data_IF_696314422931
#
_entry.id   IF_696314422931
#
_cell.length_a   1.000
_cell.length_b   1.000
_cell.length_c   1.000
_cell.angle_alpha   90.00
_cell.angle_beta   90.00
_cell.angle_gamma   90.00
#
_symmetry.space_group_name_H-M   'P 1'
#
loop_
_entity.id
_entity.type
_entity.pdbx_description
1 polymer ?
#
# COMPACT_ATOMS: atom_id res chain seq x y z
N UNK A 1 -31.12 -5.34 29.83
CA UNK A 1 -29.36 -5.63 30.46
C UNK A 1 -28.26 -4.37 29.45
N UNK A 2 -27.77 -3.38 30.16
CA UNK A 2 -27.05 -2.56 29.67
C UNK A 2 -26.07 -3.45 29.44
N UNK A 3 -25.86 -3.58 27.98
CA UNK A 3 -25.06 -4.64 26.92
C UNK A 3 -23.26 -3.58 27.08
N UNK A 4 -22.29 -4.89 27.23
CA UNK A 4 -20.84 -4.31 26.99
C UNK A 4 -20.58 -2.85 26.04
N UNK A 5 -21.01 -2.04 26.69
CA UNK A 5 -19.57 -0.68 25.88
C UNK A 5 -18.59 -1.25 25.67
N UNK A 6 -18.50 -1.42 24.28
CA UNK A 6 -17.37 -1.65 23.65
C UNK A 6 -16.55 -0.10 24.53
N UNK A 7 -15.07 -0.45 24.76
CA UNK A 7 -14.70 0.49 25.51
C UNK A 7 -13.16 1.00 24.04
N UNK A 8 -13.36 1.70 23.29
CA UNK A 8 -12.62 2.27 22.10
C UNK A 8 -11.29 2.08 23.24
N UNK A 9 -10.21 0.86 22.90
CA UNK A 9 -8.86 0.96 23.65
C UNK A 9 -8.46 0.48 22.34
N UNK A 10 -7.09 1.57 21.83
CA UNK A 10 -6.15 0.83 21.04
C UNK A 10 -5.46 0.35 21.72
N UNK A 11 -4.90 -1.18 20.47
CA UNK A 11 -4.08 -1.92 21.08
C UNK A 11 -2.54 -1.56 21.25
N UNK A 12 -1.76 -1.92 22.06
CA UNK A 12 -0.27 -1.69 21.80
C UNK A 12 0.54 -2.41 22.62
N UNK A 13 1.59 -2.12 22.18
CA UNK A 13 2.88 -2.91 23.40
C UNK A 13 3.13 -1.69 23.93
N UNK A 14 3.40 -2.69 25.23
CA UNK A 14 4.59 -1.66 26.38
C UNK A 14 5.67 -1.88 25.89
N UNK A 15 6.53 -1.11 25.62
CA UNK A 15 7.72 -0.75 25.77
C UNK A 15 8.18 -0.66 27.12
N UNK A 16 8.98 -1.64 27.64
CA UNK A 16 9.90 -1.40 28.81
C UNK A 16 11.29 -0.93 28.96
N UNK A 17 11.73 -0.06 29.59
CA UNK A 17 13.09 0.25 29.84
C UNK A 17 13.59 0.77 28.35
N UNK A 18 12.85 1.44 27.56
CA UNK A 18 13.31 1.58 25.96
C UNK A 18 14.09 0.30 25.59
N UNK A 19 13.41 -0.83 25.51
CA UNK A 19 14.13 -2.19 25.18
C UNK A 19 12.92 -1.82 23.46
N UNK A 20 13.51 -2.09 22.32
CA UNK A 20 13.07 -2.66 21.55
C UNK A 20 11.96 -3.69 21.15
N UNK A 21 11.04 -3.23 19.86
CA UNK A 21 9.65 -4.78 19.83
C UNK A 21 10.11 -5.32 19.05
N UNK A 22 10.89 -6.42 19.46
CA UNK A 22 11.28 -7.59 18.76
C UNK A 22 10.42 -8.44 17.51
N UNK A 23 11.00 -8.54 16.12
CA UNK A 23 10.60 -8.92 15.18
C UNK A 23 11.16 -10.13 14.55
N UNK A 24 10.59 -11.15 14.27
CA UNK A 24 11.14 -12.08 13.62
C UNK A 24 10.69 -12.34 12.28
N UNK A 25 11.08 -13.22 11.53
CA UNK A 25 10.72 -13.78 10.07
C UNK A 25 10.42 -15.07 10.76
N UNK A 26 9.66 -15.51 9.74
CA UNK A 26 9.21 -17.48 9.72
C UNK A 26 10.55 -17.97 8.60
N UNK A 27 10.80 -19.11 10.12
CA UNK A 27 11.77 -19.87 8.95
C UNK A 27 12.44 -20.46 7.62
N UNK A 28 10.59 -20.40 6.92
CA UNK A 28 10.95 -20.64 5.57
C UNK A 28 10.45 -19.04 4.79
N UNK A 29 11.29 -18.08 5.04
CA UNK A 29 10.79 -16.68 4.31
C UNK A 29 12.31 -17.24 3.54
N UNK A 30 11.99 -16.66 2.20
CA UNK A 30 13.41 -16.61 1.17
C UNK A 30 14.32 -15.91 1.71
N UNK A 31 15.59 -16.46 1.72
CA UNK A 31 16.41 -15.31 2.00
C UNK A 31 16.87 -14.29 0.96
N UNK A 32 16.83 -13.62 -0.02
CA UNK A 32 16.25 -12.50 -1.38
C UNK A 32 15.60 -11.60 -0.24
N UNK A 33 14.83 -12.05 0.65
CA UNK A 33 13.59 -11.04 1.07
C UNK A 33 13.61 -10.41 2.70
N UNK A 34 14.41 -11.27 2.99
CA UNK A 34 14.90 -10.91 4.18
C UNK A 34 15.05 -9.69 4.75
N UNK A 35 16.04 -9.17 3.89
CA UNK A 35 16.59 -7.52 4.15
C UNK A 35 14.83 -6.59 3.94
N UNK A 36 14.13 -6.66 3.19
CA UNK A 36 12.98 -6.21 2.62
C UNK A 36 12.07 -6.34 3.69
N UNK A 37 12.37 -7.53 4.49
CA UNK A 37 11.46 -7.55 5.50
C UNK A 37 11.40 -6.81 6.57
N UNK A 38 13.30 -6.49 7.36
CA UNK A 38 13.93 -6.15 7.99
C UNK A 38 13.40 -4.49 7.29
N UNK A 39 13.64 -3.94 6.65
CA UNK A 39 13.49 -2.51 6.09
C UNK A 39 11.85 -2.21 6.25
N UNK A 40 11.05 -3.13 5.87
CA UNK A 40 9.94 -2.82 6.09
C UNK A 40 9.18 -2.53 8.19
N UNK A 41 9.44 -3.49 8.19
CA UNK A 41 9.81 -3.31 9.78
C UNK A 41 10.31 -2.10 10.68
N UNK A 42 11.43 -2.22 10.30
CA UNK A 42 12.56 -0.67 10.88
C UNK A 42 12.17 0.09 10.16
N UNK A 43 11.24 0.43 9.13
CA UNK A 43 10.68 1.85 9.00
C UNK A 43 10.33 2.55 9.77
N UNK A 44 9.59 1.70 10.67
CA UNK A 44 8.90 2.93 11.69
C UNK A 44 10.16 3.32 12.77
N UNK A 45 11.33 3.37 12.59
CA UNK A 45 12.28 3.71 13.44
C UNK A 45 12.37 5.19 13.53
N UNK A 46 12.13 5.28 11.85
CA UNK A 46 12.11 6.94 11.52
C UNK A 46 11.36 7.70 12.32
N UNK A 47 10.19 7.51 13.30
CA UNK A 47 9.53 8.19 14.16
C UNK A 47 10.18 8.06 15.42
N UNK A 48 10.44 6.96 15.79
CA UNK A 48 10.81 6.84 16.88
C UNK A 48 12.27 7.68 17.30
N UNK A 49 13.47 7.64 16.26
CA UNK A 49 14.65 8.40 16.24
C UNK A 49 14.45 9.91 16.28
N UNK A 50 13.04 10.45 15.64
CA UNK A 50 13.26 11.98 15.41
C UNK A 50 12.20 12.51 16.67
N UNK A 51 11.86 11.74 17.33
CA UNK A 51 10.74 11.70 18.79
C UNK A 51 11.61 11.39 19.99
N UNK A 52 12.27 10.51 20.34
CA UNK A 52 13.46 10.32 21.04
C UNK A 52 14.24 9.56 21.36
N UNK A 53 14.80 9.42 19.71
CA UNK A 53 16.45 9.11 19.46
C UNK A 53 16.62 7.73 19.89
N UNK A 54 15.81 6.63 19.60
CA UNK A 54 16.12 5.54 19.85
C UNK A 54 15.12 4.53 18.89
N UNK A 55 15.75 3.65 18.70
CA UNK A 55 14.49 2.14 18.15
C UNK A 55 13.29 1.88 19.13
N UNK A 56 12.46 2.40 18.10
CA UNK A 56 11.02 1.52 18.80
C UNK A 56 10.97 -0.33 18.35
N UNK A 57 11.59 -0.49 17.15
CA UNK A 57 11.30 -1.86 16.66
C UNK A 57 12.76 -2.43 15.96
N UNK A 58 13.10 -3.72 16.32
CA UNK A 58 13.96 -3.97 16.10
C UNK A 58 14.12 -5.60 14.74
N UNK A 59 14.31 -5.65 14.12
CA UNK A 59 14.55 -6.97 13.32
C UNK A 59 15.21 -7.86 13.47
N UNK A 60 15.34 -9.10 13.95
CA UNK A 60 16.76 -10.06 14.99
C UNK A 60 17.05 -11.00 14.00
N UNK A 61 16.26 -11.31 12.55
CA UNK A 61 16.34 -11.95 11.72
C UNK A 61 15.35 -13.19 11.49
N UNK A 62 15.78 -14.56 11.42
CA UNK A 62 14.85 -15.51 11.64
C UNK A 62 14.69 -16.16 12.75
N UNK A 63 13.60 -16.37 13.25
CA UNK A 63 12.98 -17.18 14.53
C UNK A 63 14.01 -18.30 14.52
N UNK A 64 13.55 -18.19 16.55
CA UNK A 64 14.79 -19.15 16.98
C UNK A 64 14.32 -20.91 16.66
N UNK A 65 15.41 -21.40 16.79
CA UNK A 65 14.70 -22.91 16.30
C UNK A 65 14.15 -23.69 18.01
N UNK A 66 13.05 -24.69 16.70
CA UNK A 66 12.60 -24.76 17.90
C UNK A 66 11.38 -23.86 18.32
N UNK A 67 10.96 -22.36 18.15
CA UNK A 67 9.99 -22.03 18.15
C UNK A 67 9.14 -22.50 17.12
N UNK A 68 7.82 -21.86 17.37
CA UNK A 68 6.35 -22.34 16.70
C UNK A 68 5.78 -20.53 16.07
N UNK A 69 5.37 -20.59 15.02
CA UNK A 69 4.32 -19.53 14.84
C UNK A 69 3.16 -19.52 15.74
N UNK A 70 3.08 -18.52 16.17
CA UNK A 70 1.61 -18.19 17.27
C UNK A 70 2.69 -18.80 18.82
N UNK A 71 4.14 -18.74 18.88
CA UNK A 71 4.70 -18.54 20.05
C UNK A 71 4.20 -17.40 20.60
N UNK A 72 3.48 -16.71 21.75
CA UNK A 72 3.55 -15.90 22.12
C UNK A 72 4.69 -14.76 22.84
N UNK A 73 5.86 -15.46 22.26
CA UNK A 73 6.99 -14.61 23.32
C UNK A 73 7.88 -13.64 21.95
N UNK A 74 7.36 -13.99 20.73
CA UNK A 74 7.90 -13.38 19.54
C UNK A 74 6.89 -12.44 18.59
N UNK A 75 7.17 -11.55 18.36
CA UNK A 75 6.10 -11.08 16.84
C UNK A 75 7.07 -11.40 15.38
N UNK A 76 6.05 -12.24 14.58
CA UNK A 76 6.71 -12.97 13.61
C UNK A 76 6.14 -12.33 12.19
N UNK A 77 6.75 -12.04 11.28
CA UNK A 77 6.17 -11.98 9.63
C UNK A 77 6.07 -13.53 9.30
N UNK A 78 5.27 -14.02 9.55
CA UNK A 78 4.37 -15.17 8.51
C UNK A 78 4.58 -15.17 7.27
N UNK A 79 6.22 -16.02 6.77
CA UNK A 79 5.97 -15.98 4.99
C UNK A 79 5.06 -16.95 4.75
N UNK A 80 3.79 -16.76 3.83
CA UNK A 80 3.53 -18.00 2.80
C UNK A 80 3.18 -18.12 1.79
N UNK A 81 3.92 -19.29 1.28
CA UNK A 81 4.25 -19.97 -0.07
C UNK A 81 3.09 -19.87 -0.94
N UNK A 82 1.79 -19.99 -0.91
CA UNK A 82 0.22 -19.66 -1.40
C UNK A 82 0.46 -18.30 -2.23
N UNK A 83 0.69 -19.13 -3.73
CA UNK A 83 0.59 -17.94 -4.57
C UNK A 83 -0.79 -17.06 -4.82
N UNK A 84 -1.88 -17.52 -4.46
CA UNK A 84 -3.08 -16.81 -4.29
C UNK A 84 -3.74 -16.30 -3.54
N UNK A 85 -3.32 -14.94 -2.77
CA UNK A 85 -3.79 -14.91 -1.43
C UNK A 85 -4.40 -13.31 -2.03
N UNK A 86 -5.69 -12.77 -1.10
CA UNK A 86 -6.16 -11.57 -1.70
C UNK A 86 -6.11 -11.00 -0.67
N UNK A 87 -5.13 -11.02 1.03
CA UNK A 87 -4.99 -10.09 1.68
C UNK A 87 -3.61 -9.80 2.33
N UNK A 88 -2.52 -9.25 2.72
CA UNK A 88 -1.77 -9.53 4.33
C UNK A 88 -2.56 -8.80 5.18
N UNK A 89 -2.42 -9.53 6.34
CA UNK A 89 -3.28 -8.97 7.26
C UNK A 89 -2.22 -8.93 8.90
N UNK A 90 -2.12 -8.14 9.93
CA UNK A 90 -2.03 -8.09 11.42
C UNK A 90 -2.79 -9.06 11.82
N UNK A 91 -2.58 -9.35 12.96
CA UNK A 91 -3.33 -10.38 14.32
C UNK A 91 -2.46 -10.13 15.25
N UNK A 92 -3.50 -9.72 16.05
CA UNK A 92 -2.95 -9.12 17.80
C UNK A 92 -3.55 -10.28 18.56
N UNK A 93 -2.53 -10.50 19.60
CA UNK A 93 -3.14 -10.94 20.91
C UNK A 93 -2.69 -9.66 21.41
N UNK A 94 -4.00 -9.38 22.17
CA UNK A 94 -4.20 -8.07 23.24
C UNK A 94 -4.87 -8.51 24.16
N UNK A 95 -4.61 -8.10 25.78
CA UNK A 95 -5.29 -7.99 26.98
C UNK A 95 -6.80 -7.81 26.68
N UNK A 96 -7.92 -7.82 26.48
CA UNK A 96 -9.18 -7.07 25.90
C UNK A 96 -9.62 -6.06 26.84
N UNK A 97 -9.15 -6.40 28.31
CA UNK A 97 -8.97 -5.09 29.56
C UNK A 97 -8.79 -3.57 29.21
N UNK A 98 -6.90 -4.28 28.95
CA UNK A 98 -6.05 -2.82 28.31
C UNK A 98 -5.60 -2.53 27.87
N UNK A 99 -5.78 -3.40 26.30
CA UNK A 99 -5.24 -2.91 25.02
C UNK A 99 -3.99 -3.59 24.99
N UNK A 100 -3.28 -4.03 25.94
CA UNK A 100 -1.85 -4.24 26.05
C UNK A 100 -1.70 -5.45 25.07
N UNK A 101 -0.46 -5.49 24.17
CA UNK A 101 -0.42 -6.34 23.39
C UNK A 101 0.56 -7.56 23.71
N UNK A 102 0.89 -8.68 24.14
CA UNK A 102 1.47 -9.62 24.05
C UNK A 102 2.44 -9.62 22.73
N UNK A 103 1.69 -9.75 21.72
CA UNK A 103 2.84 -10.88 20.46
C UNK A 103 1.62 -9.75 18.92
N UNK A 104 2.40 -10.29 18.25
CA UNK A 104 2.10 -9.59 16.61
C UNK A 104 2.16 -11.12 16.04
N UNK A 105 0.99 -11.26 14.89
CA UNK A 105 1.69 -11.87 13.88
C UNK A 105 1.05 -11.21 12.74
N UNK A 106 1.95 -11.02 11.46
CA UNK A 106 1.58 -10.45 10.13
C UNK A 106 1.88 -11.46 9.23
N UNK A 107 1.10 -11.79 8.81
CA UNK A 107 0.48 -12.92 7.68
C UNK A 107 1.08 -11.84 6.11
N UNK A 108 2.00 -12.32 5.50
CA UNK A 108 2.61 -12.06 4.35
C UNK A 108 2.93 -12.66 3.19
N UNK A 109 2.01 -13.04 2.23
CA UNK A 109 1.77 -13.92 1.25
C UNK A 109 2.87 -13.82 -0.11
N UNK A 110 3.67 -14.63 0.18
CA UNK A 110 4.54 -14.72 -1.57
C UNK A 110 3.71 -14.22 -2.76
N UNK A 111 2.29 -14.41 -2.47
CA UNK A 111 1.33 -13.71 -3.33
C UNK A 111 1.81 -12.27 -3.84
N UNK A 112 1.63 -11.79 -2.97
CA UNK A 112 2.26 -10.44 -3.36
C UNK A 112 3.42 -10.12 -4.48
N UNK A 113 4.71 -11.04 -4.13
CA UNK A 113 5.41 -11.13 -4.97
C UNK A 113 4.68 -11.43 -6.62
N UNK A 114 4.21 -12.47 -6.58
CA UNK A 114 3.39 -13.40 -7.93
C UNK A 114 2.27 -12.40 -8.46
N UNK A 115 1.67 -12.02 -7.65
CA UNK A 115 0.57 -11.24 -7.89
C UNK A 115 1.29 -9.80 -8.82
N UNK A 116 2.57 -9.65 -8.73
CA UNK A 116 2.85 -8.50 -9.12
C UNK A 116 3.38 -9.12 -10.57
N UNK A 117 3.88 -10.33 -10.35
CA UNK A 117 3.98 -11.05 -12.08
C UNK A 117 3.42 -11.75 -12.19
N UNK A 118 1.92 -11.78 -11.83
CA UNK A 118 0.81 -12.58 -12.68
C UNK A 118 -0.09 -11.41 -13.06
N UNK A 119 0.03 -10.44 -12.74
CA UNK A 119 -0.74 -9.05 -13.50
C UNK A 119 0.25 -8.98 -14.42
N UNK A 120 1.42 -8.90 -14.27
CA UNK A 120 2.55 -8.83 -15.18
C UNK A 120 2.24 -9.46 -16.63
N UNK A 121 2.10 -10.89 -16.17
CA UNK A 121 2.06 -12.25 -16.95
C UNK A 121 0.24 -12.38 -17.54
N UNK A 122 -0.59 -12.16 -16.79
CA UNK A 122 -2.53 -12.33 -16.62
C UNK A 122 -3.09 -11.78 -17.59
N UNK A 123 -2.36 -10.35 -18.30
CA UNK A 123 -3.14 -9.35 -19.06
C UNK A 123 -4.30 -9.71 -20.08
N UNK A 124 -4.41 -10.82 -20.21
CA UNK A 124 -5.26 -11.13 -20.78
C UNK A 124 -6.86 -12.03 -20.52
N UNK A 125 -6.92 -11.59 -19.08
CA UNK A 125 -8.31 -12.72 -18.67
C UNK A 125 -9.25 -11.23 -17.48
N UNK A 126 -8.33 -10.41 -17.14
CA UNK A 126 -8.65 -9.40 -16.66
C UNK A 126 -9.67 -7.94 -17.46
N UNK A 127 -9.28 -7.99 -18.80
CA UNK A 127 -10.21 -7.04 -19.82
C UNK A 127 -11.58 -7.47 -19.53
N UNK A 128 -11.63 -9.12 -19.81
CA UNK A 128 -13.09 -9.62 -20.16
C UNK A 128 -13.96 -9.67 -18.77
N UNK A 129 -13.48 -10.03 -17.65
CA UNK A 129 -14.15 -9.39 -16.17
C UNK A 129 -13.92 -8.31 -15.86
N UNK A 130 -13.43 -7.31 -16.33
CA UNK A 130 -14.02 -5.49 -16.26
C UNK A 130 -14.43 -5.12 -17.02
N UNK A 131 -14.82 -5.51 -17.93
CA UNK A 131 -15.85 -5.21 -19.01
C UNK A 131 -17.39 -5.64 -18.76
N UNK A 132 -17.38 -6.95 -18.27
CA UNK A 132 -18.73 -7.49 -17.83
C UNK A 132 -18.82 -6.62 -16.89
N UNK A 133 -18.13 -6.52 -15.71
CA UNK A 133 -18.63 -5.94 -14.51
C UNK A 133 -19.10 -4.42 -14.59
N UNK A 134 -18.49 -3.45 -15.47
CA UNK A 134 -18.95 -1.85 -15.64
C UNK A 134 -20.06 -2.33 -16.64
N UNK A 135 -20.41 -3.42 -17.54
CA UNK A 135 -21.55 -3.44 -18.34
C UNK A 135 -23.17 -3.48 -16.91
N UNK A 136 -22.08 -4.33 -15.85
CA UNK A 136 -23.71 -4.90 -15.17
C UNK A 136 -24.02 -3.17 -14.50
N UNK A 137 -22.99 -3.09 -14.01
CA UNK A 137 -22.77 -1.96 -12.58
C UNK A 137 -23.64 -0.11 -13.33
N UNK A 138 -23.69 -0.20 -14.94
CA UNK A 138 -24.21 0.60 -15.74
C UNK A 138 -25.62 0.47 -16.22
N UNK A 139 -25.98 -0.97 -16.33
CA UNK A 139 -27.00 -1.38 -16.49
C UNK A 139 -28.20 -1.40 -15.00
N UNK A 140 -27.17 -1.41 -13.69
CA UNK A 140 -28.16 -1.12 -12.29
C UNK A 140 -27.99 0.37 -12.07
N UNK A 141 -26.98 1.19 -12.35
CA UNK A 141 -27.34 2.74 -11.89
C UNK A 141 -28.47 3.44 -13.15
N UNK A 142 -28.50 2.66 -14.80
CA UNK A 142 -29.53 3.96 -15.27
C UNK A 142 -30.62 3.61 -14.95
N UNK A 143 -30.62 2.07 -13.92
CA UNK A 143 -32.13 2.11 -13.50
C UNK A 143 -32.58 2.68 -12.36
N UNK A 144 -31.80 3.36 -11.85
CA UNK A 144 -31.94 4.45 -10.61
C UNK A 144 -32.44 5.78 -10.63
N UNK A 145 -32.98 6.43 -9.98
CA UNK A 145 -33.70 7.67 -10.29
C UNK A 145 -33.12 8.59 -8.68
N UNK A 146 -32.57 9.32 -8.82
CA UNK A 146 -32.38 10.71 -7.60
C UNK A 146 -33.35 11.65 -7.86
N UNK A 147 -34.32 12.31 -6.82
CA UNK A 147 -34.66 12.96 -6.99
C UNK A 147 -35.95 13.08 -7.91
N UNK A 148 -36.34 12.05 -8.66
CA UNK A 148 -37.30 11.73 -10.08
C UNK A 148 -36.32 11.99 -11.05
N UNK A 149 -35.44 11.98 -11.22
CA UNK A 149 -34.30 12.58 -12.43
C UNK A 149 -33.66 10.85 -12.56
N UNK A 150 -33.26 10.35 -13.61
CA UNK A 150 -32.75 9.49 -13.79
C UNK A 150 -31.02 10.10 -13.32
N UNK A 151 -30.05 9.30 -12.58
CA UNK A 151 -28.91 9.72 -12.39
C UNK A 151 -27.82 9.73 -13.52
N UNK A 152 -27.10 10.82 -14.40
CA UNK A 152 -26.57 10.41 -15.40
C UNK A 152 -25.12 10.81 -14.89
N UNK A 153 -24.81 8.97 -14.65
CA UNK A 153 -23.44 8.80 -13.98
C UNK A 153 -22.84 8.07 -15.85
N UNK A 154 -22.14 8.85 -16.39
CA UNK A 154 -21.46 8.71 -17.35
C UNK A 154 -20.30 8.57 -16.99
N UNK A 155 -19.66 8.66 -15.89
CA UNK A 155 -18.36 8.60 -15.15
C UNK A 155 -18.41 6.65 -14.45
N UNK A 156 -19.12 5.68 -15.02
CA UNK A 156 -18.68 4.64 -15.07
C UNK A 156 -18.15 3.66 -16.04
N UNK A 157 -17.19 4.32 -16.71
CA UNK A 157 -15.81 3.70 -17.64
C UNK A 157 -15.57 3.23 -16.19
N UNK A 158 -14.82 1.88 -15.68
CA UNK A 158 -14.07 1.29 -14.65
C UNK A 158 -13.14 2.37 -14.15
N UNK A 159 -13.40 3.28 -12.91
CA UNK A 159 -13.07 4.84 -12.26
C UNK A 159 -12.25 3.74 -11.42
N UNK A 160 -11.14 2.72 -11.77
CA UNK A 160 -9.87 1.91 -10.68
C UNK A 160 -9.05 1.97 -11.67
N UNK A 161 -8.15 3.19 -12.62
CA UNK A 161 -6.79 3.20 -13.32
C UNK A 161 -5.91 4.20 -13.14
N UNK A 162 -4.76 3.50 -12.24
CA UNK A 162 -3.76 4.58 -11.87
C UNK A 162 -2.61 4.01 -11.05
N UNK A 163 -1.59 3.15 -11.88
CA UNK A 163 -0.21 2.95 -11.27
C UNK A 163 0.75 3.09 -12.49
N UNK A 164 1.73 4.00 -12.54
CA UNK A 164 2.35 3.52 -13.25
C UNK A 164 4.08 4.16 -12.63
N UNK A 165 5.08 3.81 -12.93
CA UNK A 165 6.38 4.47 -12.07
C UNK A 165 6.84 5.39 -13.10
N UNK A 166 6.86 6.61 -11.89
CA UNK A 166 8.70 7.15 -12.30
C UNK A 166 9.56 6.46 -12.02
N UNK A 167 10.53 5.58 -13.08
CA UNK A 167 11.82 5.39 -12.44
C UNK A 167 11.47 3.75 -12.58
N UNK A 168 12.06 2.91 -13.37
CA UNK A 168 13.09 1.61 -12.50
C UNK A 168 13.29 0.27 -12.31
N UNK A 169 11.65 -0.39 -12.14
CA UNK A 169 11.60 -1.38 -11.61
C UNK A 169 11.33 -2.74 -12.51
N UNK A 170 12.12 -3.47 -12.96
CA UNK A 170 11.64 -5.15 -13.43
C UNK A 170 10.58 -6.04 -12.47
N UNK A 171 10.06 -6.75 -12.81
CA UNK A 171 8.48 -7.24 -12.00
C UNK A 171 9.14 -7.89 -10.27
N UNK A 172 10.84 -8.47 -10.38
CA UNK A 172 11.16 -8.53 -8.87
C UNK A 172 11.30 -7.19 -7.85
N UNK A 173 11.74 -6.46 -8.52
CA UNK A 173 12.22 -4.69 -7.76
C UNK A 173 10.62 -4.28 -7.25
N UNK A 174 9.98 -4.72 -8.30
CA UNK A 174 8.29 -3.85 -8.16
C UNK A 174 7.70 -4.78 -7.06
N UNK A 175 7.58 -5.90 -7.08
CA UNK A 175 7.17 -6.92 -6.29
C UNK A 175 7.95 -6.85 -4.66
N UNK A 176 9.13 -6.36 -4.63
CA UNK A 176 10.07 -6.41 -3.56
C UNK A 176 9.70 -5.23 -2.71
N UNK A 177 9.35 -3.57 -3.54
CA UNK A 177 9.18 -2.68 -3.02
C UNK A 177 7.37 -2.75 -2.24
N UNK A 178 6.48 -3.54 -2.93
CA UNK A 178 5.22 -3.51 -2.55
C UNK A 178 5.15 -4.43 -1.32
N UNK A 179 5.89 -5.35 -1.50
CA UNK A 179 6.26 -6.39 -0.01
C UNK A 179 6.48 -5.07 1.13
N UNK A 180 7.44 -4.42 0.88
CA UNK A 180 8.28 -3.50 2.50
C UNK A 180 7.22 -1.99 2.40
N UNK A 181 5.73 -1.97 1.54
CA UNK A 181 5.13 -0.68 1.95
C UNK A 181 3.70 -1.46 2.43
N UNK A 182 3.17 -2.97 1.88
CA UNK A 182 2.37 -4.14 3.06
C UNK A 182 2.88 -3.81 4.22
N UNK A 183 4.35 -4.35 4.01
CA UNK A 183 4.63 -4.79 5.96
C UNK A 183 5.08 -3.03 6.24
N UNK A 184 5.25 -2.53 6.06
CA UNK A 184 5.15 -1.01 6.88
C UNK A 184 4.05 -0.99 7.32
N UNK A 185 2.69 -1.31 6.07
CA UNK A 185 1.61 -0.98 6.87
C UNK A 185 1.16 -2.04 8.12
N UNK A 186 1.16 -3.09 7.43
CA UNK A 186 1.24 -4.19 8.69
C UNK A 186 1.74 -4.05 10.14
N UNK A 187 3.20 -3.31 10.23
CA UNK A 187 3.67 -3.29 11.23
C UNK A 187 2.97 -1.91 12.04
N UNK A 188 2.37 -0.83 11.33
CA UNK A 188 1.56 0.20 12.03
C UNK A 188 0.02 -0.41 12.68
N UNK A 189 -0.16 -1.45 11.86
CA UNK A 189 -1.40 -2.27 12.51
C UNK A 189 -0.67 -2.80 14.17
N UNK A 190 0.18 -3.63 13.83
CA UNK A 190 0.57 -3.79 15.30
C UNK A 190 1.25 -2.56 16.17
N UNK A 191 1.47 -1.99 15.71
CA UNK A 191 1.93 -0.66 16.76
C UNK A 191 1.01 -0.24 17.58
N UNK A 192 -0.50 -0.38 16.41
CA UNK A 192 -1.69 0.25 17.26
C UNK A 192 -2.64 1.31 16.13
N UNK A 193 -1.90 1.74 15.41
CA UNK A 193 -2.73 2.30 14.35
C UNK A 193 -3.75 1.39 13.53
N UNK A 194 -5.17 2.27 13.63
CA UNK A 194 -6.04 2.09 12.48
C UNK A 194 -6.02 2.03 11.36
N UNK A 195 -6.35 2.12 10.38
CA UNK A 195 -6.67 2.62 8.87
C UNK A 195 -7.23 4.17 9.00
N UNK A 196 -6.36 4.80 8.15
CA UNK A 196 -7.26 5.89 7.87
C UNK A 196 -7.01 6.10 6.14
N UNK A 197 -8.65 6.17 5.70
CA UNK A 197 -9.03 6.42 4.35
C UNK A 197 -9.03 7.81 4.16
N UNK A 198 -8.56 8.63 4.82
CA UNK A 198 -8.41 10.03 4.58
C UNK A 198 -7.09 11.08 4.31
N UNK A 199 -5.83 9.81 4.60
CA UNK A 199 -4.78 10.33 4.23
C UNK A 199 -3.87 10.46 3.23
N UNK A 200 -4.58 10.45 1.96
CA UNK A 200 -4.14 10.76 1.02
C UNK A 200 -5.17 12.01 0.66
N UNK A 201 -6.24 12.46 1.13
CA UNK A 201 -6.52 13.97 1.09
C UNK A 201 -5.47 14.87 0.70
N UNK A 202 -4.24 14.98 1.88
CA UNK A 202 -3.07 15.41 1.78
C UNK A 202 -2.37 16.17 0.42
N UNK A 203 -2.53 15.05 -0.68
CA UNK A 203 -1.68 14.29 -2.00
C UNK A 203 -2.55 15.53 -2.95
N UNK A 204 -1.09 16.67 -3.42
CA UNK A 204 -1.62 17.57 -4.45
C UNK A 204 -1.00 16.93 -5.66
N UNK A 205 -1.39 16.12 -7.04
CA UNK A 205 -1.18 15.78 -8.29
C UNK A 205 -0.45 16.85 -8.60
N UNK A 206 -0.49 17.48 -8.64
CA UNK A 206 0.29 19.07 -9.12
C UNK A 206 1.47 19.63 -8.75
N UNK A 207 1.86 19.19 -7.13
CA UNK A 207 2.68 19.66 -6.94
C UNK A 207 4.04 18.46 -6.24
N UNK A 208 3.25 17.11 -6.29
CA UNK A 208 3.81 16.04 -5.99
C UNK A 208 4.54 15.80 -4.77
N UNK A 209 4.96 17.03 -4.17
CA UNK A 209 5.02 16.91 -2.50
C UNK A 209 3.97 16.08 -1.63
N UNK A 210 4.41 15.04 -1.24
CA UNK A 210 4.43 13.81 -0.19
C UNK A 210 3.04 13.19 -0.61
N UNK A 211 2.77 12.23 -0.82
CA UNK A 211 1.58 11.14 -1.16
C UNK A 211 0.66 10.36 -0.26
N UNK A 212 0.38 10.87 1.21
CA UNK A 212 -0.14 11.28 2.31
C UNK A 212 0.46 11.35 3.32
N UNK A 213 -0.96 11.39 4.58
CA UNK A 213 -0.67 11.59 5.97
C UNK A 213 -0.38 10.71 6.46
N UNK A 214 -0.95 9.51 6.29
CA UNK A 214 -0.67 8.08 6.73
C UNK A 214 -0.35 6.76 5.49
N UNK A 215 0.86 6.28 5.92
CA UNK A 215 0.63 4.66 5.42
C UNK A 215 -0.13 3.86 5.46
N UNK A 216 -1.43 3.87 6.95
CA UNK A 216 -2.83 3.26 6.90
C UNK A 216 -3.71 3.54 6.08
N UNK A 217 -4.09 4.42 4.79
CA UNK A 217 -4.22 4.36 3.78
C UNK A 217 -4.65 3.60 3.00
N UNK A 218 -4.95 2.93 2.14
CA UNK A 218 -5.06 2.39 0.83
C UNK A 218 -4.83 3.15 -0.31
N UNK A 219 -3.50 3.88 -0.16
CA UNK A 219 -3.20 4.42 -1.16
C UNK A 219 -2.38 4.12 -2.40
N UNK A 220 -2.37 4.36 -3.26
CA UNK A 220 -2.12 3.77 -4.54
C UNK A 220 -0.02 3.77 -4.62
N UNK A 221 -0.06 2.75 -5.02
CA UNK A 221 1.27 2.09 -5.11
C UNK A 221 2.44 3.01 -5.51
N UNK A 222 1.94 3.53 -6.47
CA UNK A 222 3.12 4.93 -7.70
C UNK A 222 3.55 5.81 -6.35
N UNK A 223 2.44 6.54 -5.65
CA UNK A 223 2.74 7.49 -4.63
C UNK A 223 3.07 6.63 -3.59
N UNK A 224 2.85 5.94 -2.99
CA UNK A 224 3.08 5.20 -1.60
C UNK A 224 4.78 4.66 -2.29
N UNK A 225 5.01 4.73 -3.10
CA UNK A 225 6.37 4.31 -2.84
C UNK A 225 7.78 5.29 -2.77
N UNK A 226 7.07 6.59 -2.42
CA UNK A 226 7.65 7.68 -1.73
C UNK A 226 7.58 7.53 -0.49
N UNK A 227 6.93 6.40 0.11
CA UNK A 227 6.93 5.92 1.72
C UNK A 227 8.58 5.52 2.43
N UNK A 228 9.18 4.87 1.03
CA UNK A 228 11.17 5.11 1.13
C UNK A 228 11.77 5.63 0.03
N UNK A 229 13.45 6.10 0.55
CA UNK A 229 13.72 6.97 0.33
C UNK A 229 14.52 6.55 -0.84
N UNK A 230 14.47 5.06 -1.40
CA UNK A 230 15.43 3.99 -2.26
C UNK A 230 14.84 2.74 -2.09
N UNK A 231 15.28 1.77 -3.11
CA UNK A 231 15.23 0.38 -2.89
C UNK A 231 16.07 0.09 -1.53
N UNK A 232 15.82 -1.07 -0.89
CA UNK A 232 16.57 -1.83 0.23
C UNK A 232 17.38 -0.91 1.14
N UNK A 233 16.25 0.48 1.47
CA UNK A 233 16.06 0.99 2.81
C UNK A 233 15.28 1.12 3.32
N UNK A 234 15.34 1.08 4.71
CA UNK A 234 14.13 1.40 5.85
C UNK A 234 14.02 3.06 5.89
N UNK A 235 14.60 3.88 5.66
CA UNK A 235 14.54 5.50 5.41
C UNK A 235 13.30 5.90 5.06
N UNK A 236 12.52 7.10 5.08
CA UNK A 236 12.23 7.86 4.63
C UNK A 236 11.20 8.84 4.84
N UNK A 237 10.02 9.35 4.59
CA UNK A 237 9.09 10.75 4.80
C UNK A 237 8.54 10.26 6.61
N UNK A 238 8.42 11.30 7.01
CA UNK A 238 7.57 11.52 8.50
C UNK A 238 6.06 11.66 8.14
N UNK A 239 5.02 10.60 7.95
CA UNK A 239 3.89 11.17 7.61
C UNK A 239 3.15 11.72 8.99
N UNK A 240 2.46 12.29 8.31
CA UNK A 240 1.67 13.72 10.23
C UNK A 240 0.94 12.65 10.55
N UNK A 241 0.26 12.11 10.33
CA UNK A 241 -0.92 11.27 10.75
C UNK A 241 -0.53 9.93 11.93
N UNK A 242 0.51 9.67 11.20
CA UNK A 242 1.72 8.04 11.75
C UNK A 242 2.29 8.69 12.73
N UNK A 243 3.02 10.29 12.41
CA UNK A 243 4.16 11.22 13.27
C UNK A 243 2.98 11.56 14.68
N UNK A 244 1.53 11.75 14.59
CA UNK A 244 1.02 12.31 15.72
C UNK A 244 0.35 10.97 16.84
N UNK A 245 0.06 9.85 15.64
CA UNK A 245 -0.85 8.50 16.46
C UNK A 245 0.92 8.18 17.37
N UNK A 246 1.66 7.33 16.67
CA UNK A 246 3.07 7.10 17.52
C UNK A 246 3.45 8.07 18.66
N UNK A 247 3.19 9.20 18.10
CA UNK A 247 3.42 9.98 19.78
C UNK A 247 2.71 10.16 20.83
N UNK A 248 1.22 9.80 20.34
CA UNK A 248 0.22 9.42 21.36
C UNK A 248 0.24 8.06 22.00
N UNK A 249 0.52 6.92 21.24
CA UNK A 249 0.85 5.63 21.98
C UNK A 249 2.19 5.25 22.66
N UNK A 250 3.03 5.86 22.05
CA UNK A 250 4.41 5.53 22.68
C UNK A 250 5.33 6.86 23.69
N UNK A 251 5.38 8.05 23.25
CA UNK A 251 5.56 8.95 23.55
C UNK A 251 4.80 10.18 24.59
N UNK A 252 3.94 10.00 25.12
CA UNK A 252 2.86 10.38 25.96
C UNK A 252 1.84 11.45 25.22
N UNK A 253 2.11 11.73 23.95
CA UNK A 253 1.54 12.58 23.01
C UNK A 253 2.58 13.70 23.19
N UNK A 254 3.67 13.66 23.58
CA UNK A 254 5.01 14.86 24.06
C UNK A 254 5.11 15.52 22.83
N UNK A 255 5.37 15.33 21.21
CA UNK A 255 5.22 15.71 19.97
C UNK A 255 4.34 16.43 19.17
N UNK A 256 3.30 16.19 19.77
CA UNK A 256 1.97 16.92 19.31
C UNK A 256 2.53 18.80 19.92
N UNK A 257 1.79 19.40 18.84
CA UNK A 257 2.17 20.56 19.25
C UNK A 257 0.85 21.15 18.92
N UNK A 258 0.83 22.36 19.35
CA UNK A 258 -1.10 22.94 19.05
C UNK A 258 -1.16 24.00 17.78
N UNK A 259 0.33 23.66 17.21
CA UNK A 259 0.43 24.33 15.79
C UNK A 259 0.31 23.22 14.56
N UNK A 260 0.67 21.88 14.87
CA UNK A 260 0.61 21.36 14.20
C UNK A 260 -0.62 20.98 13.28
N UNK A 261 -0.91 20.23 11.95
CA UNK A 261 -1.48 20.22 10.81
C UNK A 261 -2.88 19.46 11.62
N UNK A 262 -4.09 19.63 11.65
CA UNK A 262 -5.52 18.93 12.05
C UNK A 262 -5.08 17.67 10.74
N UNK A 263 -4.83 15.98 10.97
CA UNK A 263 -5.41 15.54 9.97
C UNK A 263 -6.69 14.81 10.30
N UNK A 264 -7.18 14.77 9.00
CA UNK A 264 -8.46 13.98 9.01
C UNK A 264 -8.04 12.59 9.08
N UNK A 265 -9.31 12.20 9.85
CA UNK A 265 -9.04 10.19 9.78
C UNK A 265 -10.45 9.80 9.61
N UNK A 266 -10.36 8.68 9.02
CA UNK A 266 -11.43 7.70 8.75
C UNK A 266 -11.01 6.36 8.87
N UNK A 267 -11.43 5.56 9.51
CA UNK A 267 -11.24 4.06 9.60
C UNK A 267 -12.32 3.39 9.47
N UNK A 268 -11.98 1.59 9.07
CA UNK A 268 -13.28 0.67 8.66
C UNK A 268 -14.32 0.64 9.20
N UNK A 269 -14.97 1.25 10.39
CA UNK A 269 -16.24 0.88 10.47
C UNK A 269 -17.02 2.88 10.38
N UNK A 270 -16.25 3.53 9.98
CA UNK A 270 -17.02 4.84 8.72
C UNK A 270 -16.92 4.60 7.74
N UNK A 271 -15.69 3.30 6.89
CA UNK A 271 -15.85 3.29 5.58
C UNK A 271 -16.89 2.41 5.26
N UNK A 272 -16.87 1.60 5.87
CA UNK A 272 -18.05 0.54 5.56
C UNK A 272 -19.47 0.76 5.88
N UNK A 273 -19.68 2.03 6.84
CA UNK A 273 -20.96 2.81 7.20
C UNK A 273 -21.80 2.92 6.54
N UNK A 274 -22.78 1.72 6.23
CA UNK A 274 -24.32 1.92 5.59
C UNK A 274 -25.15 2.82 5.76
N UNK A 275 -25.23 3.30 7.49
CA UNK A 275 -25.77 4.18 8.26
C UNK A 275 -25.78 5.70 8.57
N UNK A 276 -26.59 6.97 7.84
CA UNK A 276 -26.45 8.56 7.75
C UNK A 276 -25.79 8.51 6.85
N UNK A 277 -25.61 8.08 5.78
CA UNK A 277 -24.66 8.36 4.39
C UNK A 277 -23.51 7.95 4.81
N UNK A 278 -22.85 7.71 3.39
CA UNK A 278 -21.59 7.58 3.21
C UNK A 278 -20.86 8.97 3.10
N UNK A 279 -19.69 9.26 3.82
CA UNK A 279 -18.75 10.68 3.48
C UNK A 279 -18.19 9.80 2.54
N UNK A 280 -17.94 10.96 1.33
CA UNK A 280 -17.79 10.87 0.07
C UNK A 280 -15.77 10.86 0.13
N UNK A 281 -15.77 10.97 1.49
CA UNK A 281 -14.46 11.26 1.19
C UNK A 281 -13.16 10.27 2.02
N UNK A 282 -14.14 9.42 2.66
CA UNK A 282 -13.94 8.18 3.51
C UNK A 282 -13.98 6.93 2.89
N UNK A 283 -13.38 6.94 1.44
CA UNK A 283 -13.33 5.64 0.34
C UNK A 283 -12.10 5.05 0.46
N UNK A 284 -12.23 3.26 0.78
CA UNK A 284 -10.96 2.94 0.52
C UNK A 284 -10.39 3.25 -1.03
N UNK A 285 -9.19 3.59 -1.29
CA UNK A 285 -8.46 3.67 -2.88
C UNK A 285 -8.63 4.44 -3.07
N UNK A 286 -9.29 5.67 -2.75
CA UNK A 286 -9.48 7.05 -3.59
C UNK A 286 -7.90 7.69 -2.87
N UNK A 287 -7.96 8.97 -3.68
CA UNK A 287 -6.69 9.09 -3.94
C UNK A 287 -6.88 10.92 -4.36
N UNK A 288 -6.02 12.16 -3.21
CA UNK A 288 -5.84 13.35 -3.70
C UNK A 288 -6.86 14.12 -2.68
N UNK A 289 -6.84 15.65 -2.94
CA UNK A 289 -7.66 16.46 -2.42
C UNK A 289 -8.89 16.51 -2.88
N UNK A 290 -8.66 16.18 -4.08
CA UNK A 290 -10.25 16.30 -4.69
C UNK A 290 -10.51 14.44 -5.80
N UNK A 291 -11.07 13.51 -4.85
CA UNK A 291 -11.05 12.59 -5.57
C UNK A 291 -11.46 12.28 -7.06
N UNK A 292 -12.41 13.21 -7.14
CA UNK A 292 -13.05 13.17 -8.68
C UNK A 292 -12.17 14.09 -9.70
N UNK A 293 -11.79 14.44 -9.47
CA UNK A 293 -10.99 15.44 -10.04
C UNK A 293 -9.47 14.34 -10.34
N UNK A 294 -9.26 13.39 -9.56
CA UNK A 294 -7.98 12.49 -9.62
C UNK A 294 -8.78 11.61 -10.40
N UNK A 295 -9.96 11.06 -10.69
CA UNK A 295 -10.32 9.85 -11.19
C UNK A 295 -10.32 10.62 -12.64
N UNK A 296 -10.26 12.02 -13.16
CA UNK A 296 -10.50 12.06 -14.32
C UNK A 296 -9.50 12.34 -15.12
N UNK A 297 -7.84 12.58 -13.91
CA UNK A 297 -6.60 12.42 -13.61
C UNK A 297 -6.25 11.47 -14.91
N UNK A 298 -6.92 10.07 -14.77
CA UNK A 298 -6.38 8.69 -15.08
C UNK A 298 -6.80 8.98 -16.40
N UNK A 299 -7.65 9.35 -17.26
CA UNK A 299 -7.92 9.67 -18.71
C UNK A 299 -6.94 10.71 -18.88
N UNK A 300 -6.56 11.82 -18.56
CA UNK A 300 -5.36 12.40 -19.06
C UNK A 300 -3.84 12.07 -19.37
N UNK A 301 -3.59 11.21 -17.90
CA UNK A 301 -2.87 10.48 -18.26
C UNK A 301 -2.65 9.03 -19.36
N UNK A 302 -3.62 8.89 -19.89
CA UNK A 302 -3.30 8.07 -20.88
C UNK A 302 -3.46 8.91 -22.28
N UNK A 303 -3.85 10.26 -22.34
CA UNK A 303 -4.34 10.76 -23.42
C UNK A 303 -3.86 11.93 -23.67
N UNK A 304 -3.30 12.72 -22.86
CA UNK A 304 -2.66 13.58 -23.03
C UNK A 304 -0.79 13.25 -22.28
N UNK A 305 0.54 13.78 -23.81
CA UNK A 305 1.45 13.49 -23.08
C UNK A 305 1.87 14.53 -22.16
N UNK A 306 1.79 15.76 -21.64
CA UNK A 306 2.10 16.31 -20.94
C UNK A 306 1.59 16.26 -19.60
N UNK A 307 0.59 15.55 -19.47
CA UNK A 307 -0.52 15.44 -18.19
C UNK A 307 0.44 14.70 -16.84
N UNK A 308 0.40 14.70 -15.87
CA UNK A 308 1.46 14.27 -14.98
C UNK A 308 0.31 13.96 -13.50
N UNK A 309 0.93 13.04 -12.56
CA UNK A 309 0.18 12.94 -11.55
C UNK A 309 1.38 12.69 -9.79
N UNK A 310 1.41 13.88 -9.16
CA UNK A 310 2.69 13.90 -8.97
C UNK A 310 3.93 13.31 -9.57
N UNK A 311 4.46 12.35 -9.35
CA UNK A 311 5.62 11.56 -10.17
C UNK A 311 5.35 11.02 -11.19
N UNK A 312 3.84 10.30 -11.74
CA UNK A 312 3.72 9.51 -12.72
C UNK A 312 3.29 10.71 -13.67
N UNK A 313 4.41 10.18 -14.80
CA UNK A 313 4.18 10.67 -15.62
C UNK A 313 2.81 10.38 -16.90
N UNK A 314 2.77 10.65 -17.96
CA UNK A 314 1.85 9.99 -19.24
C UNK A 314 1.90 8.89 -19.82
N UNK A 315 1.38 7.70 -19.90
CA UNK A 315 1.54 6.58 -20.47
C UNK A 315 2.23 7.07 -22.00
N UNK A 316 2.29 7.62 -22.74
CA UNK A 316 2.99 8.02 -23.79
C UNK A 316 4.33 8.00 -23.44
N UNK A 317 4.75 9.26 -22.54
CA UNK A 317 5.95 9.45 -21.80
C UNK A 317 6.60 8.15 -21.19
N UNK A 318 5.75 7.25 -20.37
CA UNK A 318 6.40 6.34 -19.99
C UNK A 318 6.79 5.37 -20.83
N UNK A 319 5.94 4.94 -21.90
CA UNK A 319 6.23 4.11 -23.21
C UNK A 319 7.61 4.54 -24.03
N UNK A 320 7.56 5.85 -24.23
CA UNK A 320 9.06 6.21 -24.72
C UNK A 320 10.40 6.01 -23.83
N UNK A 321 10.00 6.14 -22.42
CA UNK A 321 11.10 5.49 -21.56
C UNK A 321 11.57 4.49 -21.36
N UNK A 322 10.51 3.14 -21.63
CA UNK A 322 10.83 2.02 -21.73
C UNK A 322 11.89 1.53 -23.47
N UNK A 323 12.19 2.73 -24.04
CA UNK A 323 12.45 2.06 -25.14
C UNK A 323 14.28 2.53 -24.66
N UNK A 324 14.99 3.59 -23.40
CA UNK A 324 16.05 3.62 -22.90
C UNK A 324 16.28 2.45 -22.29
N UNK A 325 15.19 1.30 -22.15
CA UNK A 325 16.21 -0.07 -21.38
C UNK A 325 16.43 -0.93 -22.46
N UNK A 326 16.42 -0.95 -23.50
CA UNK A 326 16.90 -1.48 -24.40
C UNK A 326 18.67 -1.58 -24.90
N UNK A 327 19.26 -2.41 -24.69
CA UNK A 327 20.75 -2.37 -24.30
C UNK A 327 21.43 -1.89 -25.90
N UNK A 328 22.74 -1.12 -25.42
CA UNK A 328 23.02 -0.32 -27.21
C UNK A 328 23.73 -1.64 -28.02
N UNK A 329 23.24 -1.21 -29.20
CA UNK A 329 23.16 -2.74 -30.10
C UNK A 329 25.16 -3.16 -30.00
N UNK A 330 25.84 -2.49 -29.89
CA UNK A 330 27.34 -3.00 -28.99
C UNK A 330 27.48 -3.86 -28.29
N UNK A 331 26.24 -3.84 -26.96
CA UNK A 331 26.72 -4.69 -25.91
C UNK A 331 26.12 -6.22 -26.35
N UNK A 332 25.35 -6.79 -27.78
CA UNK A 332 24.96 -7.47 -27.98
C UNK A 332 26.10 -8.45 -28.56
N UNK A 333 26.18 -9.95 -28.02
CA UNK A 333 27.43 -10.37 -28.64
C UNK A 333 26.90 -11.53 -29.61
N UNK A 334 25.50 -11.83 -29.64
CA UNK A 334 24.69 -13.08 -30.67
C UNK A 334 23.18 -12.35 -30.51
N UNK A 335 22.56 -13.16 -31.66
CA UNK A 335 21.30 -13.45 -32.05
C UNK A 335 20.35 -13.94 -30.40
N UNK A 336 20.84 -14.80 -29.91
CA UNK A 336 20.01 -15.22 -28.43
C UNK A 336 20.10 -13.98 -27.54
N UNK A 337 20.81 -12.52 -27.39
CA UNK A 337 21.28 -11.53 -26.80
C UNK A 337 20.26 -10.55 -27.17
N UNK A 338 20.22 -10.51 -28.43
CA UNK A 338 19.21 -9.75 -29.30
C UNK A 338 17.67 -10.40 -28.70
N UNK A 339 16.91 -11.48 -28.77
CA UNK A 339 15.93 -12.24 -28.72
C UNK A 339 15.77 -11.64 -27.68
N UNK A 340 16.29 -11.69 -26.22
CA UNK A 340 16.42 -11.90 -24.79
C UNK A 340 15.79 -10.28 -24.39
N UNK A 341 16.83 -9.31 -25.23
CA UNK A 341 16.53 -7.94 -24.78
C UNK A 341 15.21 -7.94 -25.24
N UNK A 342 14.77 -7.92 -26.62
CA UNK A 342 13.57 -7.44 -27.55
C UNK A 342 12.51 -8.39 -26.49
N UNK A 343 12.63 -10.08 -26.25
CA UNK A 343 11.46 -10.35 -24.91
C UNK A 343 11.24 -9.44 -23.70
N UNK A 344 12.56 -9.54 -23.06
CA UNK A 344 12.33 -8.45 -21.92
C UNK A 344 11.54 -6.94 -22.32
N UNK A 345 11.93 -6.24 -23.31
CA UNK A 345 11.24 -5.38 -23.60
C UNK A 345 10.05 -5.08 -24.48
N UNK A 346 9.61 -6.32 -24.63
CA UNK A 346 7.91 -6.39 -25.05
C UNK A 346 7.25 -6.63 -23.21
N UNK A 347 8.11 -7.49 -22.51
CA UNK A 347 7.56 -7.80 -21.16
C UNK A 347 7.38 -5.97 -20.69
N UNK A 348 8.12 -5.43 -20.52
CA UNK A 348 8.14 -4.39 -19.93
C UNK A 348 6.80 -2.97 -20.64
N UNK A 349 6.85 -3.57 -21.93
CA UNK A 349 5.83 -2.46 -22.77
C UNK A 349 4.62 -2.79 -22.29
N UNK A 350 4.21 -4.21 -22.15
CA UNK A 350 3.29 -4.98 -21.41
C UNK A 350 2.78 -4.27 -20.53
N UNK A 351 3.74 -4.82 -19.29
CA UNK A 351 3.71 -4.70 -18.21
C UNK A 351 3.11 -2.90 -17.56
N UNK A 352 3.94 -2.01 -18.37
CA UNK A 352 3.55 -0.58 -18.17
C UNK A 352 2.69 0.01 -18.62
N UNK A 353 2.16 -0.60 -20.18
CA UNK A 353 0.63 -0.60 -20.35
C UNK A 353 -0.25 -1.20 -19.66
N UNK A 354 -0.64 -2.34 -19.02
CA UNK A 354 -1.28 -3.07 -18.03
C UNK A 354 -1.06 -2.38 -16.67
N UNK A 355 -0.28 -1.16 -16.12
CA UNK A 355 -0.59 -1.10 -14.93
C UNK A 355 -1.43 0.24 -15.36
N UNK A 356 -1.64 1.04 -15.93
CA UNK A 356 -2.06 2.23 -16.41
C UNK A 356 -3.67 1.78 -17.26
N UNK A 357 -3.92 0.74 -17.46
CA UNK A 357 -5.17 0.11 -17.39
C UNK A 357 -5.94 -0.73 -16.32
N UNK A 358 -5.74 -1.40 -15.87
CA UNK A 358 -5.43 -2.81 -14.89
C UNK A 358 -5.79 -2.34 -13.59
N UNK A 359 -6.07 -1.16 -13.37
CA UNK A 359 -5.97 -1.13 -11.77
C UNK A 359 -5.13 -1.32 -10.59
N UNK A 360 -4.98 0.03 -9.57
CA UNK A 360 -4.12 -0.39 -9.17
C UNK A 360 -3.28 -2.00 -7.87
N UNK A 361 -2.26 -1.72 -8.41
CA UNK A 361 -1.68 -2.64 -7.29
C UNK A 361 -2.14 -3.17 -5.84
N UNK A 362 -2.89 -2.37 -5.20
CA UNK A 362 -3.61 -2.13 -3.67
C UNK A 362 -5.04 -2.57 -3.94
N UNK A 363 -5.68 -2.47 -5.17
CA UNK A 363 -7.24 -2.48 -5.69
C UNK A 363 -6.62 -4.50 -5.52
N UNK A 364 -6.16 -5.04 -5.35
CA UNK A 364 -6.03 -6.91 -5.63
C UNK A 364 -6.62 -7.40 -4.61
N UNK A 365 -6.80 -6.62 -3.25
CA UNK A 365 -7.68 -7.15 -2.34
C UNK A 365 -9.17 -6.96 -2.40
N UNK A 366 -9.47 -6.35 -3.46
CA UNK A 366 -10.92 -6.75 -4.02
C UNK A 366 -11.34 -8.07 -4.99
N UNK A 367 -10.05 -9.25 -4.76
CA UNK A 367 -10.32 -10.48 -5.64
C UNK A 367 -10.39 -11.47 -4.48
N UNK A 368 -11.34 -10.81 -2.73
CA UNK A 368 -11.83 -11.82 -1.85
C UNK A 368 -13.34 -11.88 -2.64
#
# INVERSE_FOLDING_TARGET
GKGRKSTKAASRFLVKDGAPIRWYASSNTPEKFINDVKNGVEGWNRYSQAMWGRDLVRFEGRMPEGAKIGDPRYNVVVWDEVAEAGAAYESQNADPFTGIQTNSMIYLPAAWVNIGKDYWKNASRTEDASVAREAALKSLLASRKLGGRAVPINCVEGAHMHVDMSAKLNPEAFGRELLRGTLFHEVGHALGLAHNFKGSLSFDPESGKGFSTSIMDYNHFNEESAAFDGPEVSTGPLLEYDRQMISVLYNDAKDIKDSDAVVPACNDTEADSTAGGVDPLCLRYDIGHDPTAQALRAIELLQKVDSHSGKLRSLPVALLNTLKDLPAASTLANVDDAKNAVKAFIETVKGTTNLYIGGTANSLANLG
#
